data_IF_844969266304
#
_entry.id   IF_844969266304
#
_cell.length_a   1.000
_cell.length_b   1.000
_cell.length_c   1.000
_cell.angle_alpha   90.00
_cell.angle_beta   90.00
_cell.angle_gamma   90.00
#
_symmetry.space_group_name_H-M   'P 1'
#
loop_
_entity.id
_entity.type
_entity.pdbx_description
1 polymer ?
#
# COMPACT_ATOMS: atom_id res chain seq x y z
N UNK A 1 17.29 -7.33 16.89
CA UNK A 1 16.75 -6.89 15.51
C UNK A 1 17.78 -7.48 14.79
N UNK A 2 18.03 -9.37 14.00
CA UNK A 2 19.09 -9.83 13.57
C UNK A 2 19.33 -8.87 11.80
N UNK A 3 19.98 -8.23 11.46
CA UNK A 3 20.32 -7.34 10.55
C UNK A 3 21.10 -7.67 9.85
N UNK A 4 21.22 -8.81 8.95
CA UNK A 4 22.19 -9.36 8.37
C UNK A 4 22.44 -8.46 6.97
N UNK A 5 22.10 -7.33 6.83
CA UNK A 5 22.35 -6.91 5.26
C UNK A 5 22.56 -5.41 5.13
N UNK A 6 23.19 -4.84 6.46
CA UNK A 6 24.17 -3.74 5.89
C UNK A 6 25.71 -4.00 5.51
N UNK A 7 25.69 -3.03 4.38
CA UNK A 7 27.18 -3.27 3.34
C UNK A 7 27.90 -2.86 4.80
N UNK A 8 28.27 -1.76 5.37
CA UNK A 8 29.15 -1.00 5.81
C UNK A 8 28.81 -0.49 7.57
N UNK A 9 28.62 -1.37 8.05
CA UNK A 9 27.87 -1.46 9.63
C UNK A 9 28.49 -0.40 10.43
N UNK A 10 29.94 -0.37 10.75
CA UNK A 10 30.44 0.69 10.93
C UNK A 10 30.68 1.78 11.53
N UNK A 11 30.03 2.85 9.99
CA UNK A 11 29.78 3.86 9.61
C UNK A 11 28.69 4.12 8.69
N UNK A 12 27.49 3.68 9.35
CA UNK A 12 26.50 3.70 8.68
C UNK A 12 25.00 4.16 10.09
N UNK A 13 24.42 5.60 9.33
CA UNK A 13 23.43 5.97 10.76
C UNK A 13 22.20 5.09 10.16
N UNK A 14 21.44 4.78 11.08
CA UNK A 14 19.83 4.04 11.23
C UNK A 14 19.43 4.93 11.30
N UNK A 15 17.97 4.39 10.38
CA UNK A 15 16.74 4.82 10.28
C UNK A 15 16.17 3.88 10.39
N UNK A 16 14.46 4.08 10.81
CA UNK A 16 13.42 2.85 10.71
C UNK A 16 12.34 3.51 9.80
N UNK A 17 11.88 3.00 9.18
CA UNK A 17 10.69 3.10 8.51
C UNK A 17 9.46 2.12 8.66
N UNK A 18 8.26 2.32 9.83
CA UNK A 18 7.22 1.40 9.73
C UNK A 18 6.05 1.82 9.06
N UNK A 19 5.42 0.87 8.18
CA UNK A 19 3.91 1.43 7.31
C UNK A 19 3.41 0.07 8.31
N UNK A 20 2.52 -0.07 8.57
CA UNK A 20 1.34 -0.86 8.93
C UNK A 20 0.06 -0.91 8.34
N UNK A 21 -0.76 -2.03 8.27
CA UNK A 21 -1.97 -2.34 7.53
C UNK A 21 -3.02 -1.69 7.91
N UNK A 22 -3.19 -1.64 9.22
CA UNK A 22 -4.17 -0.35 9.92
C UNK A 22 -4.16 0.63 9.58
N UNK A 23 -3.14 1.35 9.37
CA UNK A 23 -2.42 2.81 9.32
C UNK A 23 -2.76 2.80 7.88
N UNK A 24 -2.50 2.11 6.67
CA UNK A 24 -2.52 2.10 5.69
C UNK A 24 -4.23 1.85 5.24
N UNK A 25 -5.11 0.94 5.59
CA UNK A 25 -6.30 0.84 5.47
C UNK A 25 -7.41 1.95 5.80
N UNK A 26 -7.05 2.73 6.78
CA UNK A 26 -7.48 3.51 7.49
C UNK A 26 -7.02 4.81 6.24
N UNK A 27 -6.27 5.35 5.91
CA UNK A 27 -5.62 6.41 4.75
C UNK A 27 -6.74 6.26 3.28
N UNK A 28 -6.11 4.26 2.73
CA UNK A 28 -6.87 4.05 1.80
C UNK A 28 -8.71 3.95 1.70
N UNK A 29 -9.08 3.72 2.62
CA UNK A 29 -10.44 4.01 3.01
C UNK A 29 -10.95 5.23 2.93
N UNK A 30 -10.35 6.02 3.38
CA UNK A 30 -10.97 7.59 3.38
C UNK A 30 -10.71 7.81 1.73
N UNK A 31 -9.65 7.78 1.00
CA UNK A 31 -9.43 7.96 0.12
C UNK A 31 -10.25 7.68 -1.34
N UNK A 32 -10.94 6.26 -0.95
CA UNK A 32 -12.31 5.66 -2.03
C UNK A 32 -13.09 5.88 -1.57
N UNK A 33 -13.43 6.42 -0.16
CA UNK A 33 -15.07 6.86 0.10
C UNK A 33 -14.85 8.33 -0.15
N UNK A 34 -13.71 9.31 -0.43
CA UNK A 34 -14.13 10.34 -0.81
C UNK A 34 -14.36 10.64 -2.48
N UNK A 35 -13.46 9.24 -3.03
CA UNK A 35 -13.89 9.27 -4.91
C UNK A 35 -15.38 9.34 -4.81
N UNK A 36 -16.06 8.29 -3.93
CA UNK A 36 -17.68 7.74 -4.36
C UNK A 36 -18.10 8.96 -4.06
N UNK A 37 -18.13 9.78 -2.81
CA UNK A 37 -18.99 10.88 -2.56
C UNK A 37 -18.63 11.91 -3.52
N UNK A 38 -17.74 12.28 -4.57
CA UNK A 38 -17.23 13.64 -4.95
C UNK A 38 -16.92 12.73 -7.02
N UNK A 39 -17.87 11.40 -6.97
CA UNK A 39 -17.86 11.33 -8.24
C UNK A 39 -17.03 11.15 -9.04
N UNK A 40 -15.60 10.71 -8.18
CA UNK A 40 -14.22 10.68 -8.73
C UNK A 40 -13.80 9.51 -9.46
N UNK A 41 -13.35 9.81 -10.71
CA UNK A 41 -12.94 8.17 -11.74
C UNK A 41 -12.16 7.40 -11.43
N UNK A 42 -11.12 7.45 -10.38
CA UNK A 42 -10.17 6.88 -9.83
C UNK A 42 -9.70 7.10 -8.65
N UNK A 43 -8.85 5.82 -7.91
CA UNK A 43 -7.98 6.12 -7.13
C UNK A 43 -6.63 5.33 -7.15
N UNK A 44 -5.67 5.88 -7.23
CA UNK A 44 -4.20 5.34 -7.55
C UNK A 44 -3.17 5.42 -6.48
N UNK A 45 -2.76 3.91 -6.40
CA UNK A 45 -2.45 3.55 -5.01
C UNK A 45 -0.68 4.05 -5.28
N UNK A 46 0.07 4.95 -5.08
CA UNK A 46 1.04 5.30 -5.20
C UNK A 46 2.66 4.65 -4.38
N UNK A 47 3.06 3.96 -4.84
CA UNK A 47 4.10 3.02 -3.49
C UNK A 47 5.55 3.20 -5.03
N UNK A 48 6.65 2.64 -4.13
CA UNK A 48 8.02 2.09 -4.17
C UNK A 48 8.31 0.81 -3.70
N UNK A 49 7.53 -0.08 -3.91
CA UNK A 49 6.72 -1.91 -3.66
C UNK A 49 8.32 -2.62 -4.20
N UNK A 50 8.65 -2.06 -5.62
CA UNK A 50 9.46 -3.04 -6.23
C UNK A 50 10.56 -2.97 -5.49
N UNK A 51 11.11 -1.86 -4.64
CA UNK A 51 12.69 -2.31 -3.57
C UNK A 51 11.87 -2.29 -2.23
N UNK A 52 11.12 -1.61 -1.63
CA UNK A 52 10.50 -1.50 -0.58
C UNK A 52 9.33 -2.86 0.11
N UNK A 53 8.99 -3.90 -0.41
CA UNK A 53 8.73 -4.95 -0.68
C UNK A 53 7.80 -4.83 0.70
N UNK A 54 8.54 -4.52 1.79
CA UNK A 54 7.43 -5.11 3.13
C UNK A 54 7.05 -3.57 3.40
N UNK A 55 7.65 -2.56 3.24
CA UNK A 55 6.75 -1.71 3.63
C UNK A 55 5.33 -0.43 2.40
N UNK A 56 6.19 -0.54 1.65
CA UNK A 56 5.31 0.53 -0.03
C UNK A 56 4.73 -0.64 -0.88
N UNK A 57 5.29 -1.54 -0.55
CA UNK A 57 4.78 -2.98 -1.32
C UNK A 57 3.52 -3.84 -0.65
N UNK A 58 3.57 -3.49 0.55
CA UNK A 58 2.49 -3.90 1.48
C UNK A 58 1.53 -3.14 1.72
N UNK A 59 1.76 -1.61 1.59
CA UNK A 59 0.94 -1.02 1.54
C UNK A 59 0.12 -0.66 0.12
N UNK A 60 0.52 -1.14 -1.06
CA UNK A 60 -0.02 -1.62 -2.21
C UNK A 60 -0.88 -2.96 -2.11
N UNK A 61 -0.27 -3.57 -1.69
CA UNK A 61 -1.38 -4.98 -1.26
C UNK A 61 -2.54 -4.13 -0.28
N UNK A 62 -2.28 -4.11 0.93
CA UNK A 62 -3.23 -3.70 1.66
C UNK A 62 -4.48 -3.34 1.42
N UNK A 63 -4.18 -2.43 0.12
CA UNK A 63 -5.00 -1.05 -0.62
C UNK A 63 -6.01 -2.37 -1.58
N UNK A 64 -5.53 -2.87 -2.33
CA UNK A 64 -6.34 -3.97 -3.22
C UNK A 64 -6.84 -4.80 -2.46
N UNK A 65 -6.50 -5.68 -1.31
CA UNK A 65 -7.29 -6.32 -0.54
C UNK A 65 -8.39 -5.49 0.27
N UNK A 66 -8.28 -4.20 0.93
CA UNK A 66 -9.41 -3.49 1.36
C UNK A 66 -10.76 -3.50 0.16
N UNK A 67 -9.72 -3.28 -1.19
CA UNK A 67 -10.83 -2.76 -2.27
C UNK A 67 -11.48 -4.68 -2.32
N UNK A 68 -11.38 -5.39 -2.19
CA UNK A 68 -12.16 -6.42 -2.55
C UNK A 68 -12.73 -7.18 -1.37
N UNK A 69 -12.38 -6.47 -0.02
CA UNK A 69 -13.40 -6.92 1.15
C UNK A 69 -14.23 -6.00 1.43
N UNK A 70 -14.31 -4.72 1.46
CA UNK A 70 -14.99 -3.58 1.79
C UNK A 70 -15.72 -3.14 0.62
N UNK A 71 -15.11 -2.86 -0.73
CA UNK A 71 -15.98 -2.59 -1.58
C UNK A 71 -16.54 -3.48 -2.65
N UNK A 72 -16.32 -4.41 -2.55
CA UNK A 72 -16.69 -5.45 -3.75
C UNK A 72 -15.69 -5.43 -4.85
N UNK A 73 -15.10 -5.54 -5.08
CA UNK A 73 -13.82 -4.41 -6.13
C UNK A 73 -13.86 -5.62 -6.95
N UNK A 74 -13.88 -5.99 -7.96
CA UNK A 74 -13.79 -6.60 -8.83
C UNK A 74 -12.56 -6.76 -9.97
N UNK A 75 -11.63 -7.57 -10.07
CA UNK A 75 -9.88 -7.54 -11.12
C UNK A 75 -10.82 -7.11 -12.49
N UNK A 76 -9.96 -5.74 -13.10
CA UNK A 76 -9.92 -5.93 -13.96
C UNK A 76 -8.90 -6.51 -15.62
N UNK A 77 -9.24 -7.51 -16.07
CA UNK A 77 -8.31 -8.14 -17.27
C UNK A 77 -7.26 -8.95 -16.45
N UNK A 78 -7.95 -9.67 -15.18
CA UNK A 78 -6.90 -10.42 -14.23
C UNK A 78 -6.23 -9.21 -13.25
N UNK A 79 -6.02 -8.10 -13.58
CA UNK A 79 -5.84 -7.52 -12.11
C UNK A 79 -4.42 -6.85 -12.88
N UNK A 80 -3.35 -6.18 -11.92
CA UNK A 80 -4.02 -5.93 -10.22
C UNK A 80 -4.63 -4.73 -10.21
N UNK A 81 -5.35 -4.21 -11.61
CA UNK A 81 -6.40 -2.90 -11.13
C UNK A 81 -7.79 -3.54 -10.82
N UNK A 82 -8.16 -2.55 -10.26
CA UNK A 82 -9.93 -3.08 -9.70
C UNK A 82 -11.14 -2.37 -10.31
N UNK A 83 -12.18 -2.68 -10.53
CA UNK A 83 -13.64 -1.51 -10.60
C UNK A 83 -14.24 -1.94 -9.43
N UNK A 84 -14.91 -0.74 -9.28
CA UNK A 84 -16.20 -0.67 -7.77
C UNK A 84 -17.21 -0.91 -8.49
#
# INVERSE_FOLDING_TARGET
MNVDGIRFPNTSGIGIKPVSKEGSERLIRKAINYAIDNDRESVSLVHKGNIMKYTEGAFMNWGYELVKNEFDGELIDGGPWCSL
#
